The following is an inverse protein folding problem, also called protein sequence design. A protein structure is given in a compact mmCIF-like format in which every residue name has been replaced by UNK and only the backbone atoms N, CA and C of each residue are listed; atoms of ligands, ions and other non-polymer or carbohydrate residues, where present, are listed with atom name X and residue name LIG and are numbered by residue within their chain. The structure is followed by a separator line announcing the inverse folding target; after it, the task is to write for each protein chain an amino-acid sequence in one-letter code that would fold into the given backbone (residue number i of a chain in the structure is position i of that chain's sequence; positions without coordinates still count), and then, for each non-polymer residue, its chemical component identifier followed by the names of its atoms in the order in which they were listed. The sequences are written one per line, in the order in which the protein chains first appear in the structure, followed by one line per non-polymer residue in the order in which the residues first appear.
data_IF_415548884480
#
_entry.id   IF_415548884480
#
_cell.length_a   1.000
_cell.length_b   1.000
_cell.length_c   1.000
_cell.angle_alpha   90.00
_cell.angle_beta   90.00
_cell.angle_gamma   90.00
#
_symmetry.space_group_name_H-M   'P 1'
#
loop_
_entity.id
_entity.type
_entity.pdbx_description
1 polymer ?
#
# COMPACT_ATOMS: atom_id res chain seq x y z
N UNK A 1 -11.42 13.56 0.11
CA UNK A 1 -12.30 12.73 1.45
C UNK A 1 -10.83 12.23 2.08
N UNK A 2 -11.53 12.70 3.32
CA UNK A 2 -10.92 12.29 4.43
C UNK A 2 -12.03 10.57 5.04
N UNK A 3 -10.91 9.19 5.35
CA UNK A 3 -11.73 7.95 6.12
C UNK A 3 -11.03 8.59 7.32
N UNK A 4 -12.08 8.63 8.10
CA UNK A 4 -12.33 8.94 9.67
C UNK A 4 -12.54 7.58 10.07
N UNK A 5 -12.09 6.53 10.44
CA UNK A 5 -12.05 5.39 11.05
C UNK A 5 -11.95 5.16 12.91
N UNK A 6 -13.40 5.12 13.94
CA UNK A 6 -13.03 5.24 14.78
C UNK A 6 -12.65 3.87 15.54
N UNK A 7 -12.70 3.43 16.95
CA UNK A 7 -12.61 2.28 17.57
C UNK A 7 -13.72 1.36 16.76
N UNK A 8 -14.85 1.41 16.88
CA UNK A 8 -15.79 0.97 17.25
C UNK A 8 -16.26 0.52 15.75
N UNK A 9 -15.91 1.47 14.57
CA UNK A 9 -16.00 1.14 13.35
C UNK A 9 -14.98 0.27 12.76
N UNK A 10 -13.57 -0.17 13.52
CA UNK A 10 -13.05 -0.96 13.06
C UNK A 10 -13.52 -2.04 13.34
N UNK A 11 -13.96 -2.79 14.62
CA UNK A 11 -14.62 -3.96 15.21
C UNK A 11 -15.51 -4.64 14.20
N UNK A 12 -16.61 -3.48 13.92
CA UNK A 12 -17.99 -3.81 12.97
C UNK A 12 -16.96 -4.15 11.31
N UNK A 13 -16.31 -2.93 10.95
CA UNK A 13 -15.92 -3.80 9.71
C UNK A 13 -14.56 -5.22 9.77
N UNK A 14 -14.30 -5.31 10.80
CA UNK A 14 -13.11 -6.41 10.46
C UNK A 14 -14.60 -7.76 10.60
N UNK A 15 -15.22 -7.44 11.53
CA UNK A 15 -16.18 -8.65 11.60
C UNK A 15 -16.91 -9.17 10.42
N UNK A 16 -17.59 -7.81 9.38
CA UNK A 16 -17.83 -8.27 8.25
C UNK A 16 -16.82 -8.38 7.04
N UNK A 17 -15.72 -8.36 7.55
CA UNK A 17 -14.25 -7.96 6.16
C UNK A 17 -14.88 -6.87 5.18
N UNK A 18 -15.37 -5.89 4.99
CA UNK A 18 -15.43 -4.64 4.74
C UNK A 18 -14.23 -4.24 4.94
N UNK A 19 -13.32 -4.24 5.63
CA UNK A 19 -12.14 -3.61 5.97
C UNK A 19 -11.03 -3.60 4.61
N UNK A 20 -11.29 -5.07 3.93
CA UNK A 20 -9.99 -5.24 2.81
C UNK A 20 -10.69 -4.54 1.63
N UNK A 21 -12.09 -4.21 1.65
CA UNK A 21 -12.93 -3.58 0.38
C UNK A 21 -12.50 -2.08 0.61
N UNK A 22 -12.94 -1.32 1.95
CA UNK A 22 -12.51 -0.60 1.66
C UNK A 22 -11.07 0.26 1.76
N UNK A 23 -10.17 -0.75 1.92
CA UNK A 23 -8.87 -0.55 1.76
C UNK A 23 -8.55 -0.72 0.85
N UNK A 24 -9.09 -1.27 -0.02
CA UNK A 24 -8.81 -1.72 -1.70
C UNK A 24 -9.45 -0.56 -2.18
N UNK A 25 -10.19 -0.02 -2.39
CA UNK A 25 -11.10 1.42 -2.87
C UNK A 25 -9.40 2.68 -2.34
N UNK A 26 -9.60 2.84 -1.12
CA UNK A 26 -8.14 3.71 -0.98
C UNK A 26 -7.17 3.21 -1.48
N UNK A 27 -7.03 2.51 -1.71
CA UNK A 27 -5.29 1.64 -2.58
C UNK A 27 -5.68 2.13 -4.01
N UNK A 28 -6.80 2.01 -4.87
CA UNK A 28 -6.90 2.30 -6.02
C UNK A 28 -6.66 3.57 -6.40
N UNK A 29 -7.51 4.02 -5.40
CA UNK A 29 -7.37 5.67 -5.51
C UNK A 29 -6.58 6.53 -5.63
N UNK A 30 -5.58 6.11 -4.39
CA UNK A 30 -4.30 6.79 -4.60
C UNK A 30 -2.88 6.29 -5.24
N UNK A 31 -3.33 5.19 -5.94
CA UNK A 31 -2.63 4.85 -6.90
C UNK A 31 -3.03 5.41 -8.15
N UNK A 32 -4.16 5.91 -8.11
CA UNK A 32 -4.23 7.03 -9.58
C UNK A 32 -3.88 8.32 -9.74
N UNK A 33 -4.22 9.00 -7.79
CA UNK A 33 -3.49 9.92 -7.44
C UNK A 33 -2.14 10.07 -7.70
N UNK A 34 -0.71 8.46 -7.79
CA UNK A 34 0.11 8.74 -7.68
C UNK A 34 0.44 8.70 -9.06
N UNK A 35 -0.22 8.20 -10.07
CA UNK A 35 0.12 8.01 -11.32
C UNK A 35 -0.18 9.41 -11.79
N UNK A 36 -0.81 10.30 -11.76
CA UNK A 36 -1.24 11.36 -12.11
C UNK A 36 -0.19 12.48 -11.50
N UNK A 37 0.28 12.76 -10.42
CA UNK A 37 2.04 12.93 -10.15
C UNK A 37 2.71 13.05 -10.86
N UNK A 38 3.05 11.77 -10.82
CA UNK A 38 4.26 11.71 -11.92
C UNK A 38 4.37 11.57 -13.34
N UNK A 39 3.10 11.42 -13.97
CA UNK A 39 3.02 11.98 -15.25
C UNK A 39 2.90 13.81 -15.42
N UNK A 40 2.79 14.42 -14.13
CA UNK A 40 2.67 15.54 -14.34
C UNK A 40 4.30 16.52 -13.99
N UNK A 41 5.05 15.65 -13.69
CA UNK A 41 6.47 15.66 -13.45
C UNK A 41 6.70 16.26 -11.96
N UNK A 42 8.08 15.70 -11.82
CA UNK A 42 8.56 15.69 -10.48
C UNK A 42 8.33 16.71 -9.70
N UNK A 43 8.65 18.36 -10.61
CA UNK A 43 8.11 19.72 -9.96
C UNK A 43 7.19 19.82 -9.70
N UNK A 44 6.38 19.37 -9.85
CA UNK A 44 4.41 19.67 -9.72
C UNK A 44 4.21 18.71 -8.62
N UNK A 45 4.73 17.88 -7.60
CA UNK A 45 4.15 17.01 -6.11
C UNK A 45 4.60 17.95 -5.40
N UNK A 46 3.90 17.63 -4.02
CA UNK A 46 4.70 18.51 -2.80
C UNK A 46 5.03 17.59 -1.97
N UNK A 47 6.20 16.43 -2.26
CA UNK A 47 6.73 15.73 -1.75
C UNK A 47 5.75 14.35 -0.83
N UNK A 48 4.66 14.51 -1.69
CA UNK A 48 4.20 12.80 -1.22
C UNK A 48 4.30 12.00 -2.03
N UNK A 49 5.11 11.91 -3.32
CA UNK A 49 5.64 11.04 -3.91
C UNK A 49 6.96 11.32 -4.60
N UNK A 50 7.61 10.37 -4.52
CA UNK A 50 8.83 10.57 -4.57
C UNK A 50 9.33 9.67 -6.02
N UNK A 51 10.52 10.27 -6.43
CA UNK A 51 10.90 9.66 -8.26
C UNK A 51 10.79 8.09 -7.97
N UNK A 52 11.70 7.74 -7.21
CA UNK A 52 11.83 6.21 -7.63
C UNK A 52 10.30 5.49 -7.48
N UNK A 53 9.65 5.63 -6.43
CA UNK A 53 8.04 5.61 -6.36
C UNK A 53 7.47 5.81 -8.33
N UNK A 54 7.81 7.18 -8.53
CA UNK A 54 7.52 7.46 -9.96
C UNK A 54 8.06 5.47 -11.45
N UNK A 55 9.28 5.97 -10.53
CA UNK A 55 9.99 4.84 -11.67
C UNK A 55 9.53 3.17 -11.28
N UNK A 56 9.04 3.27 -10.20
CA UNK A 56 8.54 1.97 -9.76
C UNK A 56 7.00 1.47 -10.42
N UNK A 57 6.35 2.94 -10.13
CA UNK A 57 4.58 2.66 -10.49
C UNK A 57 4.30 2.42 -12.04
N UNK A 58 5.74 2.91 -12.57
CA UNK A 58 5.56 2.68 -14.14
C UNK A 58 5.26 0.68 -14.27
N UNK A 59 5.71 0.43 -14.05
CA UNK A 59 5.62 -1.14 -13.68
C UNK A 59 4.68 -1.85 -13.71
N UNK A 60 3.84 -1.27 -12.25
CA UNK A 60 2.88 -1.96 -11.54
C UNK A 60 1.38 -1.86 -12.44
N UNK A 61 0.83 -3.12 -12.51
CA UNK A 61 -0.61 -3.53 -13.34
C UNK A 61 -1.11 -2.59 -12.12
N UNK A 62 -1.20 -3.27 -11.01
CA UNK A 62 -2.27 -3.57 -9.44
C UNK A 62 -1.58 -3.85 -8.35
N UNK A 63 -2.12 -3.13 -7.33
CA UNK A 63 -2.10 -3.29 -5.94
C UNK A 63 -3.41 -3.97 -5.33
N UNK A 64 -3.32 -5.06 -4.91
CA UNK A 64 -4.69 -6.09 -4.24
C UNK A 64 -4.28 -5.74 -2.89
N UNK A 65 -5.19 -5.60 -1.96
CA UNK A 65 -5.52 -5.91 -0.47
C UNK A 65 -5.60 -7.17 -0.31
N UNK A 66 -4.44 -7.62 0.21
CA UNK A 66 -4.45 -9.81 0.38
C UNK A 66 -5.33 -10.33 1.58
N UNK A 67 -5.04 -8.54 2.93
CA UNK A 67 -5.11 -8.97 4.11
C UNK A 67 -5.34 -8.14 4.85
N UNK A 68 -5.80 -7.52 6.28
CA UNK A 68 -5.77 -6.90 6.93
C UNK A 68 -6.31 -7.41 8.34
N UNK A 69 -5.08 -7.54 9.35
CA UNK A 69 -5.45 -7.65 11.10
C UNK A 69 -4.25 -6.72 11.60
N UNK A 70 -4.96 -6.72 12.96
CA UNK A 70 -4.74 -5.86 13.99
C UNK A 70 -3.60 -7.13 14.74
N UNK A 71 -2.52 -6.02 14.80
CA UNK A 71 -1.22 -6.84 15.57
C UNK A 71 -1.07 -6.11 16.18
N UNK A 72 -0.47 -6.57 17.64
CA UNK A 72 1.02 -6.17 18.72
C UNK A 72 2.01 -5.80 18.27
N UNK A 73 2.70 -4.76 18.24
CA UNK A 73 4.50 -4.36 17.70
C UNK A 73 4.94 -4.88 19.57
N UNK A 74 6.08 -6.02 19.26
CA UNK A 74 6.97 -5.93 20.42
C UNK A 74 8.31 -4.58 20.30
N UNK A 75 8.00 -4.61 21.46
CA UNK A 75 9.30 -3.92 21.60
C UNK A 75 10.22 -3.95 22.76
N UNK A 76 11.82 -4.28 22.66
CA UNK A 76 12.72 -4.72 24.06
C UNK A 76 11.62 -5.82 24.47
N UNK A 77 10.90 -6.94 23.99
CA UNK A 77 10.09 -8.44 24.40
C UNK A 77 8.54 -7.82 25.45
N UNK A 78 8.73 -6.40 25.39
CA UNK A 78 7.34 -6.25 25.88
C UNK A 78 6.21 -5.53 24.47
N UNK A 79 5.08 -5.37 24.70
CA UNK A 79 4.21 -5.33 23.61
C UNK A 79 3.74 -3.93 23.73
N UNK A 80 3.96 -3.15 22.72
CA UNK A 80 3.68 -1.65 23.13
C UNK A 80 2.03 -1.40 23.43
N UNK A 81 1.40 -0.72 23.94
CA UNK A 81 0.45 -0.20 24.07
C UNK A 81 -0.73 0.03 23.20
N UNK A 82 0.00 0.04 21.95
CA UNK A 82 -1.28 0.64 20.88
C UNK A 82 -1.19 -0.82 19.85
N UNK A 83 -2.11 -0.86 19.37
CA UNK A 83 -2.18 -2.16 18.02
C UNK A 83 -2.33 -1.53 16.75
N UNK A 84 -1.54 -1.86 16.05
CA UNK A 84 -1.34 -1.72 14.23
C UNK A 84 -2.12 -2.41 13.76
N UNK A 85 -2.85 -1.89 12.52
CA UNK A 85 -3.58 -2.76 11.17
C UNK A 85 -2.33 -2.76 10.29
N UNK A 86 -2.65 -3.47 10.35
CA UNK A 86 -1.55 -4.52 9.19
C UNK A 86 -1.93 -4.98 8.09
N UNK A 87 -1.37 -4.09 7.17
CA UNK A 87 -2.20 -4.10 5.71
C UNK A 87 -1.27 -5.28 4.87
N UNK A 88 -1.71 -6.05 4.29
CA UNK A 88 -0.66 -6.88 3.62
C UNK A 88 -0.89 -6.83 1.96
N UNK A 89 -0.25 -6.20 1.08
CA UNK A 89 -0.35 -6.16 -0.62
C UNK A 89 0.24 -6.80 -1.07
N UNK A 90 -0.37 -7.42 -2.48
CA UNK A 90 0.07 -8.07 -3.68
C UNK A 90 0.50 -6.73 -4.64
N UNK A 91 1.71 -6.90 -5.06
CA UNK A 91 1.72 -5.74 -6.41
C UNK A 91 2.38 -6.65 -7.26
N UNK A 92 1.48 -6.50 -8.34
CA UNK A 92 1.79 -7.25 -9.87
C UNK A 92 1.83 -6.25 -11.06
N UNK A 93 3.26 -6.21 -11.23
CA UNK A 93 3.75 -6.09 -11.86
C UNK A 93 4.22 -6.68 -13.46
N UNK A 94 4.80 -5.80 -14.41
CA UNK A 94 5.47 -6.56 -15.56
C UNK A 94 6.63 -5.64 -16.02
N UNK A 95 7.67 -6.96 -15.80
CA UNK A 95 8.80 -6.55 -16.45
C UNK A 95 9.75 -7.62 -17.33
N UNK A 96 10.06 -7.16 -18.31
CA UNK A 96 11.21 -8.02 -19.17
C UNK A 96 12.07 -8.69 -18.75
N UNK A 97 12.82 -7.55 -17.40
CA UNK A 97 14.22 -8.07 -17.39
C UNK A 97 14.09 -9.45 -16.55
N UNK A 98 15.21 -10.17 -17.25
CA UNK A 98 15.16 -11.87 -16.53
C UNK A 98 16.21 -11.48 -15.43
N UNK A 99 16.76 -10.82 -15.15
CA UNK A 99 17.79 -10.93 -14.28
C UNK A 99 17.53 -9.56 -12.89
N UNK A 100 16.43 -8.79 -13.48
CA UNK A 100 16.28 -7.18 -12.55
C UNK A 100 15.46 -7.74 -11.64
N UNK A 101 15.83 -7.49 -10.33
CA UNK A 101 15.18 -7.20 -8.45
C UNK A 101 13.80 -6.46 -8.90
N UNK A 102 12.92 -6.45 -9.30
CA UNK A 102 11.48 -5.78 -8.90
C UNK A 102 11.30 -5.15 -7.57
N UNK A 103 11.72 -4.23 -7.15
CA UNK A 103 11.63 -3.19 -5.85
C UNK A 103 10.41 -2.24 -6.15
N UNK A 104 9.33 -2.30 -5.17
CA UNK A 104 8.49 -1.64 -4.95
C UNK A 104 8.35 -0.93 -3.63
N UNK A 105 9.87 -1.12 -2.84
CA UNK A 105 9.49 -0.45 -1.67
C UNK A 105 9.23 1.10 -1.44
N UNK A 106 9.78 1.78 -2.79
CA UNK A 106 9.51 3.46 -2.00
C UNK A 106 8.06 3.82 -2.30
N UNK A 107 7.35 2.93 -3.34
CA UNK A 107 5.73 3.43 -4.25
C UNK A 107 5.21 3.07 -2.48
N UNK A 108 5.24 1.42 -2.55
CA UNK A 108 4.58 0.95 -0.90
C UNK A 108 4.86 1.82 0.51
N UNK A 109 5.71 2.50 0.58
CA UNK A 109 6.57 3.42 1.41
C UNK A 109 5.30 4.50 1.64
N UNK A 110 5.64 5.28 0.38
CA UNK A 110 4.92 6.63 -0.02
C UNK A 110 3.35 6.10 0.12
N UNK A 111 2.61 4.97 -0.33
CA UNK A 111 1.37 4.25 -0.14
C UNK A 111 1.19 4.40 1.25
N UNK A 112 1.86 3.81 1.92
CA UNK A 112 1.67 3.08 3.40
C UNK A 112 1.55 5.22 4.33
N UNK A 113 2.30 6.02 3.66
CA UNK A 113 2.42 7.62 4.19
C UNK A 113 1.01 8.33 3.80
N UNK A 114 0.45 8.22 2.88
CA UNK A 114 -0.44 8.66 2.15
C UNK A 114 -2.01 8.18 2.88
N UNK A 115 -2.06 6.69 2.86
CA UNK A 115 -2.72 6.39 3.95
C UNK A 115 -3.06 6.37 5.63
N UNK A 116 -2.11 6.28 6.25
CA UNK A 116 -2.12 6.54 7.26
C UNK A 116 -2.65 8.04 7.58
N UNK A 117 -1.87 9.14 6.57
CA UNK A 117 -2.74 10.67 6.77
C UNK A 117 -4.36 10.39 6.36
N UNK A 118 -4.67 10.02 5.29
CA UNK A 118 -6.02 9.75 5.13
C UNK A 118 -7.08 9.29 5.93
N UNK A 119 -6.47 8.22 6.59
CA UNK A 119 -7.20 7.26 7.48
C UNK A 119 -7.04 7.45 9.25
N UNK A 120 -6.01 8.49 9.11
CA UNK A 120 -6.24 8.36 10.85
C UNK A 120 -5.54 7.30 11.38
N UNK A 121 -5.27 6.39 11.12
CA UNK A 121 -4.97 4.63 11.49
C UNK A 121 -3.70 4.54 11.88
N UNK A 122 -3.16 3.65 12.65
CA UNK A 122 -1.86 3.03 13.15
C UNK A 122 -1.48 2.51 11.76
N UNK A 123 -1.15 2.79 11.12
CA UNK A 123 -0.64 1.68 10.07
C UNK A 123 0.45 0.89 9.42
N UNK A 124 0.57 -0.94 9.28
CA UNK A 124 1.75 -0.94 8.91
C UNK A 124 1.29 -1.74 7.26
N UNK A 125 1.92 -1.38 6.57
CA UNK A 125 1.75 -1.95 4.83
C UNK A 125 3.15 -2.35 4.96
N UNK A 126 2.84 -4.31 4.83
CA UNK A 126 3.96 -4.82 4.27
C UNK A 126 3.28 -5.31 2.70
N UNK A 127 4.26 -5.93 1.69
CA UNK A 127 3.71 -6.12 0.60
C UNK A 127 4.78 -7.58 -0.06
N UNK A 128 4.05 -8.32 -0.81
CA UNK A 128 4.60 -9.71 -1.79
C UNK A 128 4.20 -8.55 -3.47
N UNK A 129 5.56 -9.10 -4.11
CA UNK A 129 5.09 -9.08 -6.02
C UNK A 129 5.39 -10.21 -6.43
N UNK A 130 4.32 -9.83 -7.28
CA UNK A 130 4.10 -11.01 -8.64
C UNK A 130 4.52 -10.57 -9.91
N UNK A 131 5.52 -11.23 -10.72
CA UNK A 131 5.60 -10.70 -11.88
C UNK A 131 4.75 -11.23 -13.05
N UNK A 132 3.85 -10.85 -13.57
CA UNK A 132 3.15 -11.12 -14.38
C UNK A 132 3.48 -11.62 -15.73
N UNK A 133 4.54 -11.36 -16.12
CA UNK A 133 5.52 -11.76 -17.63
C UNK A 133 5.92 -13.06 -17.29
N UNK A 134 6.09 -13.46 -16.01
CA UNK A 134 6.67 -14.83 -15.80
C UNK A 134 5.75 -15.57 -16.12
N UNK A 135 4.74 -15.50 -16.14
CA UNK A 135 3.40 -16.88 -15.97
C UNK A 135 3.69 -17.01 -17.52
N UNK A 136 4.10 -16.46 -18.42
CA UNK A 136 3.82 -16.72 -19.80
C UNK A 136 5.44 -17.39 -20.33
N UNK A 137 6.64 -17.57 -19.61
CA UNK A 137 8.03 -17.97 -20.02
C UNK A 137 7.74 -19.33 -19.85
N UNK A 138 7.34 -20.35 -20.34
CA UNK A 138 7.09 -21.78 -20.09
C UNK A 138 7.86 -22.22 -21.57
#
# INVERSE_FOLDING_TARGET
MKYIINESQYNVILESQGYMKVFQELVDREMQYIRRVCDMGADDYEGDVGDESCKQIDQVEKIEVMDAEWVTIMHSNKPLPEKYLRIKLMVYYRSNQQFGNFDADDLTYDLERILRKKTTMPLIVNYESTNLNKHFDW
#
